data_IF_497961307139
#
_entry.id   IF_497961307139
#
_cell.length_a   1.000
_cell.length_b   1.000
_cell.length_c   1.000
_cell.angle_alpha   90.00
_cell.angle_beta   90.00
_cell.angle_gamma   90.00
#
_symmetry.space_group_name_H-M   'P 1'
#
loop_
_entity.id
_entity.type
_entity.pdbx_description
1 polymer ?
#
# COMPACT_ATOMS: atom_id res chain seq x y z
N UNK A 1 -35.96 -32.35 0.80
CA UNK A 1 -34.64 -31.61 0.71
C UNK A 1 -34.53 -30.51 -0.34
N UNK A 2 -33.94 -29.63 -0.26
CA UNK A 2 -34.23 -28.21 -1.21
C UNK A 2 -33.02 -27.55 -1.46
N UNK A 3 -33.07 -28.60 -3.10
CA UNK A 3 -31.59 -28.63 -3.81
C UNK A 3 -31.20 -26.79 -3.94
N UNK A 4 -32.42 -26.33 -3.80
CA UNK A 4 -31.88 -24.29 -4.34
C UNK A 4 -31.04 -23.89 -3.25
N UNK A 5 -31.05 -24.14 -2.28
CA UNK A 5 -30.61 -24.15 -1.23
C UNK A 5 -29.23 -24.18 -1.41
N UNK A 6 -28.94 -25.16 -1.47
CA UNK A 6 -27.57 -25.93 -1.79
C UNK A 6 -26.69 -24.88 -2.66
N UNK A 7 -27.48 -24.76 -4.29
CA UNK A 7 -26.41 -24.42 -5.14
C UNK A 7 -26.73 -22.97 -4.88
N UNK A 8 -27.33 -21.86 -4.10
CA UNK A 8 -27.06 -20.48 -3.78
C UNK A 8 -26.04 -20.51 -3.00
N UNK A 9 -25.77 -21.86 -1.89
CA UNK A 9 -24.39 -21.76 -1.30
C UNK A 9 -23.31 -21.93 -1.96
N UNK A 10 -23.47 -22.90 -2.91
CA UNK A 10 -22.31 -22.69 -3.97
C UNK A 10 -21.83 -21.72 -4.51
N UNK A 11 -23.19 -21.29 -5.07
CA UNK A 11 -22.48 -19.89 -6.01
C UNK A 11 -22.00 -18.93 -5.25
N UNK A 12 -22.53 -18.48 -3.93
CA UNK A 12 -21.82 -17.38 -2.89
C UNK A 12 -19.99 -17.90 -2.60
N UNK A 13 -19.79 -19.17 -2.80
CA UNK A 13 -18.07 -19.42 -2.50
C UNK A 13 -17.46 -19.59 -3.94
N UNK A 14 -18.07 -19.37 -4.85
CA UNK A 14 -17.08 -18.78 -6.27
C UNK A 14 -17.07 -17.69 -6.54
N UNK A 15 -17.77 -16.84 -6.01
CA UNK A 15 -17.63 -15.23 -5.99
C UNK A 15 -17.03 -15.17 -4.64
N UNK A 16 -16.20 -15.32 -3.50
CA UNK A 16 -15.30 -15.33 -2.66
C UNK A 16 -14.14 -14.91 -3.79
N UNK A 17 -13.75 -13.98 -3.37
CA UNK A 17 -12.66 -12.92 -3.63
C UNK A 17 -11.73 -13.52 -3.32
N UNK A 18 -10.55 -13.93 -5.18
CA UNK A 18 -9.70 -14.86 -5.93
C UNK A 18 -8.75 -14.57 -4.49
N UNK A 19 -8.17 -16.04 -3.68
CA UNK A 19 -7.23 -15.82 -3.39
C UNK A 19 -5.94 -15.09 -4.14
N UNK A 20 -6.02 -14.18 -3.84
CA UNK A 20 -4.37 -13.46 -3.79
C UNK A 20 -3.53 -14.23 -3.33
N UNK A 21 -2.51 -15.00 -3.49
CA UNK A 21 -1.44 -15.31 -2.85
C UNK A 21 -0.46 -14.52 -1.94
N UNK A 22 -0.84 -14.71 -0.75
CA UNK A 22 -0.84 -14.14 0.52
C UNK A 22 -2.28 -14.37 1.31
N UNK A 23 -1.12 -14.72 2.85
CA UNK A 23 -2.21 -14.23 4.10
C UNK A 23 -2.68 -13.37 4.20
N UNK A 24 -3.87 -12.71 4.72
CA UNK A 24 -4.05 -11.86 5.24
C UNK A 24 -3.54 -11.19 6.58
N UNK A 25 -2.62 -12.05 6.74
CA UNK A 25 -1.91 -11.32 8.29
C UNK A 25 -0.71 -10.82 7.39
N UNK A 26 -0.13 -11.09 6.50
CA UNK A 26 1.12 -11.20 5.38
C UNK A 26 0.89 -9.57 5.12
N UNK A 27 -0.55 -9.34 4.18
CA UNK A 27 -1.06 -8.23 4.19
C UNK A 27 -0.44 -7.28 4.85
N UNK A 28 -1.28 -7.52 6.27
CA UNK A 28 -1.08 -6.81 7.53
C UNK A 28 0.12 -6.24 7.95
N UNK A 29 0.87 -7.35 7.98
CA UNK A 29 1.96 -6.96 8.47
C UNK A 29 2.73 -6.08 7.42
N UNK A 30 2.68 -6.72 6.27
CA UNK A 30 3.33 -5.46 5.04
C UNK A 30 2.59 -4.26 5.03
N UNK A 31 1.74 -3.56 5.25
CA UNK A 31 1.23 -2.76 6.04
C UNK A 31 1.34 -1.44 6.43
N UNK A 32 1.78 -2.32 7.84
CA UNK A 32 2.77 -1.98 9.11
C UNK A 32 4.28 -2.01 8.68
N UNK A 33 4.85 -2.31 8.45
CA UNK A 33 6.43 -2.49 8.13
C UNK A 33 6.93 -1.51 6.85
N UNK A 34 6.14 -1.34 5.56
CA UNK A 34 6.29 -0.58 4.48
C UNK A 34 6.18 0.45 4.85
N UNK A 35 7.06 1.96 4.63
CA UNK A 35 6.00 2.96 4.41
C UNK A 35 4.90 3.14 3.70
N UNK A 36 4.25 4.20 3.74
CA UNK A 36 2.97 4.72 2.86
C UNK A 36 3.33 4.59 1.38
N UNK A 37 2.90 4.32 0.45
CA UNK A 37 2.93 4.49 -1.31
C UNK A 37 3.50 6.36 -1.47
N UNK A 38 4.07 6.72 -2.11
CA UNK A 38 4.14 8.36 -2.36
C UNK A 38 2.61 8.52 -3.32
N UNK A 39 2.53 9.86 -2.97
CA UNK A 39 1.51 10.32 -3.15
C UNK A 39 1.39 10.67 -4.92
N UNK A 40 3.06 11.04 -5.16
CA UNK A 40 3.32 11.53 -6.68
C UNK A 40 4.65 10.83 -7.17
N UNK A 41 4.74 10.27 -7.85
CA UNK A 41 5.91 9.74 -8.61
C UNK A 41 7.38 10.45 -8.20
N UNK A 42 8.41 9.82 -7.92
CA UNK A 42 9.51 10.68 -7.77
C UNK A 42 10.40 10.98 -8.99
N UNK A 43 10.75 12.14 -9.42
CA UNK A 43 10.81 12.96 -10.56
C UNK A 43 12.72 11.90 -10.80
N UNK A 44 12.94 11.47 -9.84
CA UNK A 44 14.24 11.02 -9.50
C UNK A 44 14.70 10.09 -8.49
N UNK A 45 14.84 9.23 -8.68
CA UNK A 45 15.05 7.64 -7.80
C UNK A 45 16.93 7.78 -7.30
N UNK A 46 17.34 9.08 -7.02
CA UNK A 46 18.10 9.37 -6.37
C UNK A 46 18.73 9.72 -4.88
N UNK A 47 17.41 9.94 -4.05
CA UNK A 47 17.16 9.94 -2.86
C UNK A 47 16.53 8.57 -1.62
N UNK A 48 17.38 7.59 -1.47
CA UNK A 48 16.92 6.96 -1.03
C UNK A 48 16.54 6.94 0.65
N UNK A 49 15.67 6.48 1.30
CA UNK A 49 15.54 6.66 2.74
C UNK A 49 14.98 5.45 3.79
N UNK A 50 15.33 5.21 4.75
CA UNK A 50 14.60 4.37 5.65
C UNK A 50 13.58 5.03 6.72
N UNK A 51 13.97 5.84 6.98
CA UNK A 51 13.22 7.16 8.13
C UNK A 51 12.99 8.61 7.66
N UNK A 52 12.24 8.82 8.52
CA UNK A 52 11.07 10.34 7.70
C UNK A 52 12.79 11.00 8.03
N UNK A 53 13.84 10.89 9.28
CA UNK A 53 14.31 11.97 9.32
C UNK A 53 15.71 11.96 8.51
N UNK A 54 16.00 11.02 7.58
CA UNK A 54 16.73 10.93 6.11
C UNK A 54 16.60 12.21 5.16
N UNK A 55 15.08 12.47 5.36
CA UNK A 55 14.86 13.37 4.46
C UNK A 55 14.66 14.81 4.81
N UNK A 56 15.35 15.79 3.68
CA UNK A 56 14.89 16.94 3.94
C UNK A 56 13.95 17.54 4.61
N UNK A 57 13.65 18.86 5.24
CA UNK A 57 12.52 19.44 5.28
C UNK A 57 11.38 19.55 4.12
N UNK A 58 10.27 19.34 4.32
CA UNK A 58 9.25 19.60 3.06
C UNK A 58 9.20 18.19 2.65
N UNK A 59 10.04 17.69 2.65
CA UNK A 59 10.04 15.46 1.89
C UNK A 59 9.27 14.68 2.97
N UNK A 60 8.64 13.46 2.21
CA UNK A 60 8.21 12.48 3.08
C UNK A 60 9.04 11.81 2.60
N UNK A 61 9.59 10.48 3.30
CA UNK A 61 10.04 9.03 3.30
C UNK A 61 8.55 8.11 2.89
N UNK A 62 8.68 7.66 1.95
CA UNK A 62 7.70 6.84 0.84
C UNK A 62 7.92 5.93 0.53
N UNK A 63 7.20 4.44 -0.16
CA UNK A 63 7.25 3.41 -1.28
C UNK A 63 7.24 4.11 -2.85
N UNK A 64 7.79 4.07 -3.78
CA UNK A 64 7.78 4.35 -5.13
C UNK A 64 8.29 2.94 -5.81
N UNK A 65 7.68 2.88 -7.12
CA UNK A 65 8.21 2.20 -8.13
C UNK A 65 9.70 1.62 -8.20
N UNK A 66 10.68 2.37 -7.45
CA UNK A 66 11.91 1.81 -7.54
C UNK A 66 12.85 1.94 -5.94
N UNK A 67 11.61 2.25 -5.46
CA UNK A 67 12.12 1.52 -3.74
C UNK A 67 11.80 2.67 -2.74
N UNK A 68 12.04 2.75 -1.23
CA UNK A 68 11.75 3.91 -0.66
C UNK A 68 12.74 4.79 -0.69
N UNK A 69 11.88 6.15 -1.16
CA UNK A 69 12.26 7.04 -1.72
C UNK A 69 11.96 8.69 -0.70
N UNK A 70 12.59 9.60 -0.82
CA UNK A 70 12.16 10.72 -0.44
C UNK A 70 11.05 11.56 -1.39
N UNK A 71 9.87 11.90 -1.29
CA UNK A 71 9.34 12.84 -2.36
C UNK A 71 8.84 14.38 -1.78
N UNK A 72 8.26 15.09 -2.06
CA UNK A 72 8.07 16.31 -1.78
C UNK A 72 6.33 16.00 -0.99
N UNK A 73 6.61 16.37 0.31
CA UNK A 73 5.48 16.22 1.13
C UNK A 73 4.47 16.90 0.69
N UNK A 74 3.05 16.56 -0.01
CA UNK A 74 2.28 17.43 -0.35
C UNK A 74 0.94 17.67 1.14
N UNK A 75 1.50 16.89 2.15
CA UNK A 75 0.40 17.49 3.16
C UNK A 75 1.31 18.85 4.26
N UNK A 76 2.49 18.93 3.73
CA UNK A 76 2.99 20.77 4.31
C UNK A 76 2.22 21.30 3.46
N UNK A 77 1.32 22.32 3.89
CA UNK A 77 0.91 23.67 3.79
C UNK A 77 1.83 23.99 3.17
N UNK A 78 2.41 24.48 1.88
CA UNK A 78 3.23 25.62 1.82
C UNK A 78 2.57 26.54 2.18
N UNK A 79 3.18 27.16 3.67
CA UNK A 79 2.72 28.08 4.51
C UNK A 79 3.78 28.88 4.31
N UNK A 80 3.72 30.12 3.07
CA UNK A 80 4.48 31.07 2.63
C UNK A 80 3.41 32.61 2.78
#
# INVERSE_FOLDING_TARGET
MKPVLFLQLLLLIHLAPQRVSGSPKQHFMRSILEPPPCKSDPENCTHFCTLQEDCHKGFQCCSAFCGIVCTLNININHDR
#
